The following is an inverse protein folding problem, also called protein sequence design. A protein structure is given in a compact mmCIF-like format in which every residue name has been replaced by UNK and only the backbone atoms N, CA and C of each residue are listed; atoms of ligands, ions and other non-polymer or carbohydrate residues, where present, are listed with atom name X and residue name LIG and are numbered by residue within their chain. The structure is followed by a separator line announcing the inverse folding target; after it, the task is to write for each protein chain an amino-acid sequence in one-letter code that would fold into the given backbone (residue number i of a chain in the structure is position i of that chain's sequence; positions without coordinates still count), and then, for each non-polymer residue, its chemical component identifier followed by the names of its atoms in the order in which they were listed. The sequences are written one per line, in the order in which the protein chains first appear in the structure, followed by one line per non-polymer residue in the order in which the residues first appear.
data_IF_419111915458
#
_entry.id   IF_419111915458
#
_cell.length_a   1.000
_cell.length_b   1.000
_cell.length_c   1.000
_cell.angle_alpha   90.00
_cell.angle_beta   90.00
_cell.angle_gamma   90.00
#
_symmetry.space_group_name_H-M   'P 1'
#
loop_
_entity.id
_entity.type
_entity.pdbx_description
1 polymer ?
#
# COMPACT_ATOMS: atom_id res chain seq x y z
N UNK A 1 7.58 -28.27 11.73
CA UNK A 1 8.71 -27.54 11.02
C UNK A 1 8.29 -26.74 10.81
N UNK A 2 9.41 -25.68 11.56
CA UNK A 2 8.93 -24.08 11.27
C UNK A 2 9.94 -23.71 10.27
N UNK A 3 9.65 -23.40 9.48
CA UNK A 3 10.19 -22.19 8.07
C UNK A 3 10.29 -20.95 8.60
N UNK A 4 11.68 -20.88 9.29
CA UNK A 4 11.85 -19.77 9.54
C UNK A 4 11.89 -18.87 8.27
N UNK A 5 11.07 -17.87 8.19
CA UNK A 5 10.71 -17.26 6.89
C UNK A 5 12.19 -16.36 7.32
N UNK A 6 13.05 -16.55 6.25
CA UNK A 6 14.00 -14.97 5.97
C UNK A 6 13.66 -13.60 5.90
N UNK A 7 14.31 -12.72 6.77
CA UNK A 7 13.72 -11.70 6.72
C UNK A 7 13.51 -11.17 5.68
N UNK A 8 13.06 -10.20 5.36
CA UNK A 8 12.69 -9.40 4.28
C UNK A 8 13.64 -8.69 4.13
N UNK A 9 14.06 -8.13 2.76
CA UNK A 9 15.31 -6.79 2.45
C UNK A 9 14.30 -5.31 3.00
N UNK A 10 15.33 -4.46 3.83
CA UNK A 10 14.50 -3.41 4.68
C UNK A 10 13.94 -2.52 3.84
N UNK A 11 14.27 -2.16 3.05
CA UNK A 11 12.96 -1.68 1.60
C UNK A 11 12.02 -2.36 1.78
N UNK A 12 11.07 -3.41 1.91
CA UNK A 12 9.90 -3.74 2.48
C UNK A 12 9.27 -3.36 3.45
N UNK A 13 9.78 -3.13 4.45
CA UNK A 13 9.30 -2.46 5.44
C UNK A 13 9.43 -1.19 5.36
N UNK A 14 10.45 -0.37 4.95
CA UNK A 14 9.99 0.86 4.69
C UNK A 14 9.11 1.32 3.56
N UNK A 15 8.81 0.88 2.74
CA UNK A 15 7.68 0.87 1.83
C UNK A 15 6.04 0.56 2.20
N UNK A 16 6.06 -0.86 3.42
CA UNK A 16 5.07 -0.81 3.91
C UNK A 16 4.47 0.57 4.89
N UNK A 17 5.86 1.10 5.75
CA UNK A 17 5.67 1.92 6.85
C UNK A 17 5.08 3.34 6.22
N UNK A 18 5.66 3.25 4.91
CA UNK A 18 5.14 4.86 4.10
C UNK A 18 3.86 4.61 3.34
N UNK A 19 3.42 3.76 2.69
CA UNK A 19 2.39 3.18 2.72
C UNK A 19 0.94 3.23 3.88
N UNK A 20 1.04 2.84 4.84
CA UNK A 20 0.20 3.00 6.33
C UNK A 20 0.38 3.99 6.46
N UNK A 21 1.31 4.70 6.75
CA UNK A 21 1.61 6.37 7.23
C UNK A 21 0.41 7.48 5.86
N UNK A 22 0.41 7.00 4.48
CA UNK A 22 -0.47 7.22 3.67
C UNK A 22 -1.84 7.10 4.14
N UNK A 23 -1.98 5.72 4.51
CA UNK A 23 -3.35 5.21 4.22
C UNK A 23 -3.99 6.29 5.60
N UNK A 24 -3.31 6.28 6.50
CA UNK A 24 -3.46 7.29 7.83
C UNK A 24 -4.20 8.67 7.63
N UNK A 25 -3.20 9.10 7.13
CA UNK A 25 -3.46 10.57 6.34
C UNK A 25 -4.90 10.26 5.26
N UNK A 26 -5.19 9.60 4.90
CA UNK A 26 -6.14 9.75 3.46
C UNK A 26 -7.41 9.13 4.44
N UNK A 27 -7.41 7.99 5.44
CA UNK A 27 -8.35 8.41 6.20
C UNK A 27 -9.02 9.66 7.34
N UNK A 28 -8.01 10.28 7.69
CA UNK A 28 -8.16 11.55 8.62
C UNK A 28 -8.56 12.53 7.54
N UNK A 29 -8.23 12.97 6.28
CA UNK A 29 -8.52 13.66 5.14
C UNK A 29 -10.17 13.08 4.77
N UNK A 30 -10.61 12.05 5.07
CA UNK A 30 -11.87 11.38 4.91
C UNK A 30 -12.83 11.78 5.47
N UNK A 31 -12.22 11.83 7.17
CA UNK A 31 -13.11 12.10 8.22
C UNK A 31 -13.35 13.48 7.92
N UNK A 32 -12.55 14.41 8.27
CA UNK A 32 -12.74 15.82 8.03
C UNK A 32 -13.55 16.32 6.65
N UNK A 33 -13.29 15.90 5.82
CA UNK A 33 -13.83 16.18 4.66
C UNK A 33 -15.74 15.96 4.58
N UNK A 34 -15.83 14.82 5.41
CA UNK A 34 -17.50 14.28 5.68
C UNK A 34 -18.13 15.72 6.34
N UNK A 35 -17.31 15.89 7.06
CA UNK A 35 -18.07 17.50 7.67
C UNK A 35 -17.47 18.76 7.04
N UNK A 36 -16.75 18.99 6.15
CA UNK A 36 -16.30 19.91 5.68
C UNK A 36 -16.40 19.76 3.51
N UNK A 37 -17.04 19.42 3.59
CA UNK A 37 -17.06 18.88 2.12
C UNK A 37 -16.44 20.23 0.82
N UNK A 38 -16.89 21.10 0.82
CA UNK A 38 -16.22 22.57 0.15
C UNK A 38 -14.83 23.28 0.36
N UNK A 39 -13.99 22.21 1.94
CA UNK A 39 -12.78 22.91 1.91
C UNK A 39 -11.62 22.29 0.29
N UNK A 40 -10.97 23.28 -0.18
CA UNK A 40 -10.55 22.91 -1.78
C UNK A 40 -8.92 22.27 -1.04
N UNK A 41 -8.51 23.10 -0.01
CA UNK A 41 -7.38 22.62 0.47
C UNK A 41 -6.77 21.09 1.04
N UNK A 42 -8.11 20.89 2.13
CA UNK A 42 -8.17 19.66 1.87
C UNK A 42 -8.21 18.54 1.19
N UNK A 43 -9.15 19.12 -0.48
CA UNK A 43 -9.58 17.72 -1.08
C UNK A 43 -8.63 18.27 -2.21
N UNK A 44 -7.60 19.05 -2.09
CA UNK A 44 -6.12 19.07 -2.66
C UNK A 44 -5.27 18.27 -1.86
N UNK A 45 -5.15 18.26 -0.40
CA UNK A 45 -4.29 17.69 -0.06
C UNK A 45 -4.67 16.02 -0.03
N UNK A 46 -5.93 15.65 -0.04
CA UNK A 46 -6.34 14.28 -0.85
C UNK A 46 -6.33 13.64 -1.96
N UNK A 47 -5.94 14.42 -2.97
CA UNK A 47 -5.75 14.20 -4.11
C UNK A 47 -3.92 13.73 -4.52
N UNK A 48 -3.66 14.78 -3.39
CA UNK A 48 -1.69 14.52 -3.67
C UNK A 48 -1.51 13.25 -2.89
N UNK A 49 -2.11 12.84 -1.47
CA UNK A 49 -1.92 11.70 -0.79
C UNK A 49 -2.46 10.25 -1.78
N UNK A 50 -3.76 10.47 -2.35
CA UNK A 50 -3.88 9.59 -3.02
C UNK A 50 -3.02 9.63 -4.30
N UNK A 51 -2.34 10.03 -5.01
CA UNK A 51 -1.40 9.95 -6.33
C UNK A 51 -0.29 9.35 -5.58
N UNK A 52 0.26 9.74 -4.50
CA UNK A 52 1.40 9.15 -3.57
C UNK A 52 0.93 7.93 -3.42
N UNK A 53 -0.03 7.32 -2.75
CA UNK A 53 -0.20 6.37 -2.44
C UNK A 53 -0.44 5.48 -3.90
N UNK A 54 -0.64 5.30 -4.81
CA UNK A 54 -0.98 4.96 -6.30
C UNK A 54 0.61 4.89 -6.61
N UNK A 55 1.48 5.76 -6.59
CA UNK A 55 2.78 5.04 -7.05
C UNK A 55 3.84 4.57 -6.19
N UNK A 56 3.44 5.14 -4.71
CA UNK A 56 3.79 3.76 -4.07
C UNK A 56 3.32 2.58 -4.13
N UNK A 57 2.35 2.26 -4.38
CA UNK A 57 2.06 0.77 -4.63
C UNK A 57 3.07 0.37 -5.87
N UNK A 58 2.90 0.93 -6.70
CA UNK A 58 3.10 0.11 -7.98
C UNK A 58 4.50 0.03 -7.89
N UNK A 59 5.16 0.59 -7.20
CA UNK A 59 6.72 0.91 -6.99
C UNK A 59 7.16 -0.87 -5.99
N UNK A 60 5.84 -0.59 -5.45
CA UNK A 60 6.17 -1.66 -3.85
C UNK A 60 5.73 -3.32 -4.28
N UNK A 61 4.62 -3.08 -5.88
CA UNK A 61 4.52 -4.23 -6.35
C UNK A 61 5.13 -4.48 -7.34
N UNK A 62 6.25 -3.30 -8.12
CA UNK A 62 7.22 -4.01 -8.95
C UNK A 62 8.53 -4.81 -8.56
N UNK A 63 8.63 -4.44 -7.35
CA UNK A 63 9.74 -5.00 -6.51
C UNK A 63 9.44 -6.57 -5.62
N UNK A 64 8.23 -6.11 -5.14
CA UNK A 64 8.01 -7.04 -3.89
C UNK A 64 7.13 -8.28 -4.49
N UNK A 65 5.77 -8.16 -5.17
CA UNK A 65 4.78 -8.19 -5.96
C UNK A 65 3.68 -8.12 -5.54
N UNK A 66 2.63 -8.64 -5.51
CA UNK A 66 1.20 -7.98 -5.71
C UNK A 66 0.49 -7.41 -3.95
N UNK A 67 0.06 -6.65 -3.53
CA UNK A 67 -0.36 -6.43 -2.90
C UNK A 67 -1.61 -6.13 -2.15
N UNK A 68 -2.85 -6.46 -3.31
CA UNK A 68 -4.33 -6.84 -3.19
C UNK A 68 -4.45 -7.31 -4.26
N UNK A 69 -5.50 -8.13 -3.68
CA UNK A 69 -6.45 -9.61 -4.07
C UNK A 69 -7.50 -8.98 -5.23
N UNK A 70 -8.26 -9.80 -6.11
CA UNK A 70 -9.48 -9.74 -6.56
C UNK A 70 -9.20 -8.61 -7.95
N UNK A 71 -7.70 -8.68 -8.52
CA UNK A 71 -7.47 -8.40 -9.45
C UNK A 71 -7.34 -6.51 -8.99
N UNK A 72 -6.96 -6.33 -8.47
CA UNK A 72 -6.75 -5.36 -7.49
C UNK A 72 -5.21 -4.79 -8.11
N UNK A 73 -3.76 -5.66 -7.69
CA UNK A 73 -2.67 -5.81 -8.34
C UNK A 73 -2.55 -6.07 -9.72
N UNK A 74 -2.44 -6.40 -10.72
CA UNK A 74 -1.40 -6.66 -11.86
C UNK A 74 -0.61 -8.03 -11.33
N UNK A 75 -1.33 -8.93 -11.79
CA UNK A 75 -0.66 -10.36 -11.96
C UNK A 75 0.53 -9.88 -12.91
N UNK A 76 1.89 -10.11 -12.23
CA UNK A 76 3.36 -10.05 -12.89
C UNK A 76 3.91 -11.43 -13.21
N UNK A 77 4.56 -11.63 -13.94
CA UNK A 77 5.33 -12.88 -14.21
C UNK A 77 4.05 -13.86 -14.90
N UNK A 78 4.72 -15.28 -15.01
CA UNK A 78 4.33 -16.53 -15.53
C UNK A 78 4.31 -17.35 -14.35
N UNK A 79 3.98 -16.78 -13.25
CA UNK A 79 3.30 -17.54 -11.96
C UNK A 79 2.25 -16.99 -11.26
N UNK A 80 1.81 -17.62 -10.18
CA UNK A 80 0.45 -17.02 -9.96
C UNK A 80 1.09 -16.59 -8.10
N UNK A 81 1.60 -15.56 -8.16
CA UNK A 81 2.34 -14.88 -7.27
C UNK A 81 1.64 -14.61 -6.07
N UNK A 82 0.49 -14.31 -6.29
CA UNK A 82 -0.20 -14.08 -4.50
C UNK A 82 0.04 -14.54 -3.37
N UNK A 83 0.27 -15.94 -3.79
CA UNK A 83 0.66 -17.25 -2.51
C UNK A 83 1.86 -17.08 -2.49
N UNK A 84 2.76 -16.54 -2.78
CA UNK A 84 4.33 -16.56 -2.86
C UNK A 84 4.93 -15.01 -1.67
N UNK A 85 4.20 -14.23 -1.70
CA UNK A 85 4.31 -13.18 -1.14
C UNK A 85 3.60 -13.06 0.63
N UNK A 86 4.92 -13.21 1.56
CA UNK A 86 4.74 -13.05 3.00
C UNK A 86 3.52 -12.06 3.03
N UNK A 87 2.73 -12.68 4.12
CA UNK A 87 1.49 -11.52 4.78
C UNK A 87 2.25 -10.79 5.67
N UNK A 88 1.35 -9.86 5.57
CA UNK A 88 1.38 -8.37 6.28
C UNK A 88 1.43 -8.95 7.87
N UNK A 89 0.64 -10.09 8.31
CA UNK A 89 1.38 -11.02 9.76
C UNK A 89 2.58 -12.09 9.65
N UNK A 90 3.04 -12.44 8.62
CA UNK A 90 4.20 -12.92 8.67
C UNK A 90 5.44 -12.49 9.13
N UNK A 91 5.63 -11.16 8.92
CA UNK A 91 6.19 -9.80 9.49
C UNK A 91 6.53 -9.58 10.94
#
# INVERSE_FOLDING_TARGET
MSETAEPLPKAYYQYLQELQAIDFVLVDLTLYLDTHPDDEQALAQFKQFQKRKHNLMTQFESAFGPLHQYGLSPATGASWAWSETPWPWQV
#
